data_IF_936826097880
#
_entry.id   IF_936826097880
#
_cell.length_a   1.000
_cell.length_b   1.000
_cell.length_c   1.000
_cell.angle_alpha   90.00
_cell.angle_beta   90.00
_cell.angle_gamma   90.00
#
_symmetry.space_group_name_H-M   'P 1'
#
loop_
_entity.id
_entity.type
_entity.pdbx_description
1 polymer ?
#
# COMPACT_ATOMS: atom_id res chain seq x y z
N UNK A 1 -10.30 -14.13 2.16
CA UNK A 1 -11.37 -13.34 3.13
C UNK A 1 -11.41 -12.18 1.22
N UNK A 2 -12.48 -11.96 1.07
CA UNK A 2 -12.61 -11.24 -0.41
C UNK A 2 -13.76 -9.85 0.22
N UNK A 3 -13.19 -8.67 -0.29
CA UNK A 3 -14.19 -7.13 0.26
C UNK A 3 -14.11 -6.73 -1.17
N UNK A 4 -15.05 -5.49 -1.60
CA UNK A 4 -15.49 -4.77 -2.86
C UNK A 4 -14.73 -3.68 -2.59
N UNK A 5 -12.86 -3.95 -2.35
CA UNK A 5 -12.21 -2.53 -2.21
C UNK A 5 -11.43 -2.70 -3.40
N UNK A 6 -11.07 -2.02 -4.44
CA UNK A 6 -9.62 -2.25 -5.47
C UNK A 6 -8.84 -1.41 -4.90
N UNK A 7 -7.41 -1.02 -5.31
CA UNK A 7 -6.43 -0.60 -5.25
C UNK A 7 -6.69 1.36 -5.18
N UNK A 8 -6.14 1.43 -4.41
CA UNK A 8 -6.35 3.08 -3.88
C UNK A 8 -5.91 4.11 -5.19
N UNK A 9 -4.92 3.37 -5.77
CA UNK A 9 -4.19 4.45 -7.22
C UNK A 9 -3.50 3.03 -7.83
N UNK A 10 -4.02 2.98 -9.56
CA UNK A 10 -3.67 2.05 -10.65
C UNK A 10 -2.36 1.68 -10.57
N UNK A 11 -1.30 3.07 -9.76
CA UNK A 11 0.11 2.97 -9.82
C UNK A 11 0.66 1.45 -8.90
N UNK A 12 -0.30 0.98 -8.00
CA UNK A 12 0.14 0.13 -7.34
C UNK A 12 -0.45 -1.38 -8.39
N UNK A 13 -0.82 -1.23 -9.45
CA UNK A 13 -0.63 -2.73 -10.52
C UNK A 13 0.60 -3.42 -10.48
N UNK A 14 0.50 -4.71 -10.45
CA UNK A 14 1.60 -5.39 -10.50
C UNK A 14 1.51 -6.33 -11.49
N UNK A 15 0.69 -6.68 -12.33
CA UNK A 15 0.20 -7.26 -13.36
C UNK A 15 -0.72 -6.18 -14.68
N UNK A 16 -0.18 -5.61 -15.03
CA UNK A 16 -0.76 -4.34 -16.21
C UNK A 16 -1.49 -5.19 -17.41
N UNK A 17 -1.37 -5.91 -17.63
CA UNK A 17 -2.51 -6.94 -18.53
C UNK A 17 -3.76 -7.34 -18.06
N UNK A 18 -3.51 -8.13 -16.92
CA UNK A 18 -4.88 -7.67 -16.05
C UNK A 18 -5.76 -6.85 -14.95
N UNK A 19 -5.20 -5.60 -14.85
CA UNK A 19 -4.59 -4.89 -14.26
C UNK A 19 -4.86 -5.20 -12.68
N UNK A 20 -4.48 -5.87 -12.20
CA UNK A 20 -4.04 -6.55 -11.08
C UNK A 20 -2.67 -6.09 -10.34
N UNK A 21 -3.34 -5.82 -8.38
CA UNK A 21 -2.09 -6.37 -7.88
C UNK A 21 -1.50 -7.24 -7.10
N UNK A 22 -0.85 -8.15 -7.54
CA UNK A 22 -0.66 -9.35 -7.17
C UNK A 22 1.00 -9.08 -6.19
N UNK A 23 0.51 -9.79 -4.91
CA UNK A 23 1.69 -9.56 -4.00
C UNK A 23 1.90 -10.62 -2.95
N UNK A 24 3.38 -10.98 -3.61
CA UNK A 24 3.49 -12.84 -2.48
C UNK A 24 4.12 -12.47 -1.41
N UNK A 25 3.66 -13.23 -0.31
CA UNK A 25 3.75 -13.38 0.68
C UNK A 25 4.29 -11.88 1.79
N UNK A 26 3.22 -10.61 1.09
CA UNK A 26 3.02 -9.42 2.18
C UNK A 26 2.80 -9.54 3.30
N UNK A 27 3.61 -8.84 4.23
CA UNK A 27 3.03 -8.00 5.52
C UNK A 27 1.74 -7.15 5.02
N UNK A 28 0.64 -7.43 6.18
CA UNK A 28 -0.60 -6.79 6.27
C UNK A 28 -0.81 -5.50 7.46
N UNK A 29 -1.06 -4.19 6.64
CA UNK A 29 -0.93 -3.08 7.43
C UNK A 29 -2.79 -2.92 7.98
N UNK A 30 -2.84 -3.01 9.15
CA UNK A 30 -3.97 -2.29 9.19
C UNK A 30 -4.75 -1.09 10.20
N UNK A 31 -4.89 -0.33 9.36
CA UNK A 31 -4.85 0.73 10.42
C UNK A 31 -6.62 1.38 10.25
N UNK A 32 -6.64 2.01 11.62
CA UNK A 32 -8.18 2.45 11.88
C UNK A 32 -8.93 3.64 11.55
N UNK A 33 -7.79 4.45 10.89
CA UNK A 33 -7.80 5.58 10.56
C UNK A 33 -7.90 6.19 9.09
N UNK A 34 -7.39 7.31 8.99
CA UNK A 34 -6.79 7.98 7.64
C UNK A 34 -5.58 8.42 7.78
N UNK A 35 -4.75 7.84 6.71
CA UNK A 35 -3.30 8.39 6.49
C UNK A 35 -3.22 9.07 5.71
N UNK A 36 -2.54 10.59 5.53
CA UNK A 36 -2.38 11.61 4.91
C UNK A 36 -0.79 11.65 5.06
N UNK A 37 -0.37 11.66 6.17
CA UNK A 37 0.83 12.05 5.98
C UNK A 37 1.99 10.85 6.19
N UNK A 38 3.33 10.96 5.97
CA UNK A 38 4.22 9.62 6.09
C UNK A 38 4.45 9.29 7.62
N UNK A 39 4.63 10.15 8.57
CA UNK A 39 5.32 10.20 9.82
C UNK A 39 3.96 9.15 10.45
N UNK A 40 2.75 8.98 10.06
CA UNK A 40 2.01 7.84 10.97
C UNK A 40 2.02 6.12 10.82
N UNK A 41 2.99 6.24 9.78
CA UNK A 41 3.47 4.84 9.56
C UNK A 41 4.98 4.62 8.74
N UNK A 42 5.57 5.48 9.20
CA UNK A 42 7.37 5.85 8.80
C UNK A 42 7.97 4.39 9.69
N UNK A 43 7.83 4.13 11.23
CA UNK A 43 8.47 3.11 11.16
C UNK A 43 8.10 1.73 10.81
N UNK A 44 6.73 1.54 10.54
CA UNK A 44 6.41 0.05 9.63
C UNK A 44 7.19 0.25 8.14
N UNK A 45 7.13 1.06 7.46
CA UNK A 45 7.77 1.14 6.42
C UNK A 45 9.21 0.77 5.97
N UNK A 46 10.08 1.32 7.33
CA UNK A 46 11.19 1.10 7.63
C UNK A 46 11.48 -0.35 7.56
N UNK A 47 11.21 -1.04 8.01
CA UNK A 47 11.11 -2.57 8.84
C UNK A 47 10.76 -3.01 7.42
N UNK A 48 9.23 -2.59 6.84
CA UNK A 48 9.23 -3.55 5.81
C UNK A 48 10.48 -3.17 4.90
N UNK A 49 11.01 -2.27 4.55
CA UNK A 49 11.77 -1.89 3.42
C UNK A 49 13.18 -2.83 3.75
N UNK A 50 13.67 -3.00 4.83
CA UNK A 50 14.51 -3.56 5.47
C UNK A 50 14.43 -5.02 4.96
N UNK A 51 13.45 -5.60 5.16
CA UNK A 51 12.94 -7.16 4.51
C UNK A 51 12.71 -7.48 3.43
N UNK A 52 12.36 -6.68 2.51
CA UNK A 52 12.32 -6.86 0.92
C UNK A 52 11.15 -7.07 0.96
N UNK A 53 10.17 -7.43 1.78
CA UNK A 53 8.33 -8.45 1.13
C UNK A 53 7.95 -7.52 1.15
N UNK A 54 6.77 -7.62 0.53
CA UNK A 54 5.52 -6.39 -0.12
C UNK A 54 4.55 -6.50 0.84
N UNK A 55 4.09 -4.82 1.32
CA UNK A 55 3.15 -4.50 2.12
C UNK A 55 1.42 -4.45 1.35
N UNK A 56 0.84 -4.95 2.23
CA UNK A 56 -0.54 -4.64 1.92
C UNK A 56 -0.75 -3.50 3.21
N UNK A 57 -1.18 -2.16 2.68
CA UNK A 57 -1.86 -1.56 3.38
C UNK A 57 -3.89 -1.50 3.33
N UNK A 58 -4.36 -1.16 4.59
CA UNK A 58 -5.99 -1.51 4.67
C UNK A 58 -6.14 -0.18 5.88
N UNK A 59 -6.35 0.74 5.14
CA UNK A 59 -6.79 1.98 6.06
C UNK A 59 -8.19 2.78 5.59
N UNK A 60 -8.52 3.03 6.78
CA UNK A 60 -9.93 3.81 6.49
C UNK A 60 -10.12 4.64 4.99
N UNK A 61 -9.00 5.57 5.00
CA UNK A 61 -8.29 6.14 3.49
C UNK A 61 -6.85 6.15 3.79
N UNK A 62 -6.42 6.63 2.56
CA UNK A 62 -4.95 6.84 1.72
C UNK A 62 -4.74 8.11 1.09
N UNK A 63 -4.07 9.30 1.34
CA UNK A 63 -4.08 10.49 0.75
C UNK A 63 -3.26 11.37 0.64
N UNK A 64 -3.20 12.24 -0.31
CA UNK A 64 -2.51 13.68 0.06
C UNK A 64 -0.59 12.72 -0.12
N UNK A 65 -0.28 13.92 0.56
CA UNK A 65 1.55 13.36 0.78
C UNK A 65 1.96 11.76 0.71
N UNK A 66 1.10 11.41 1.84
CA UNK A 66 1.37 9.82 1.94
C UNK A 66 1.06 8.94 0.74
N UNK A 67 0.13 9.22 -0.57
CA UNK A 67 -0.62 8.19 -1.26
C UNK A 67 0.74 8.45 -2.10
N UNK A 68 1.05 9.99 -2.76
CA UNK A 68 1.94 10.53 -3.65
C UNK A 68 3.61 9.86 -3.15
N UNK A 69 3.72 9.64 -1.88
CA UNK A 69 5.08 9.39 -1.75
C UNK A 69 5.38 7.92 -1.37
N UNK A 70 4.30 6.92 -1.40
CA UNK A 70 3.83 5.25 -1.45
C UNK A 70 3.88 5.12 -2.96
N UNK A 71 3.25 5.94 -3.82
CA UNK A 71 3.31 5.61 -5.74
C UNK A 71 4.97 5.19 -5.87
N UNK A 72 5.71 6.91 -5.55
CA UNK A 72 6.67 7.11 -5.67
C UNK A 72 7.53 6.26 -5.54
N UNK A 73 7.89 5.90 -4.28
CA UNK A 73 8.70 4.77 -3.90
C UNK A 73 8.49 3.13 -4.60
N UNK A 74 7.02 2.77 -5.28
CA UNK A 74 6.71 1.78 -5.67
C UNK A 74 7.46 1.98 -7.15
N UNK A 75 7.24 3.09 -7.49
CA UNK A 75 7.93 3.82 -9.37
C UNK A 75 8.83 3.62 -9.31
N UNK A 76 10.07 3.69 -8.50
CA UNK A 76 11.18 3.51 -8.07
C UNK A 76 11.65 2.42 -7.65
N UNK A 77 10.89 1.59 -7.25
CA UNK A 77 10.98 -0.27 -6.74
C UNK A 77 11.82 -0.08 -5.80
N UNK A 78 11.60 0.88 -4.58
CA UNK A 78 12.12 0.77 -3.26
C UNK A 78 11.29 0.38 -2.42
N UNK A 79 9.64 0.50 -2.37
CA UNK A 79 8.76 -0.40 -1.51
C UNK A 79 7.78 -1.01 -2.45
N UNK A 80 7.74 -2.44 -2.20
CA UNK A 80 6.43 -3.15 -2.86
C UNK A 80 5.42 -2.94 -2.02
N UNK A 81 4.70 -1.92 -2.54
CA UNK A 81 3.40 -1.75 -2.28
C UNK A 81 2.32 -1.62 -2.59
N UNK A 82 0.98 -2.03 -2.22
CA UNK A 82 -0.43 -1.60 -2.29
C UNK A 82 -1.30 -1.14 -1.01
N UNK A 83 -2.24 -0.67 -1.32
CA UNK A 83 -3.05 0.21 -0.65
C UNK A 83 -4.46 -0.03 -1.02
N UNK A 84 -5.41 -0.22 0.12
CA UNK A 84 -7.01 -0.75 -0.56
C UNK A 84 -7.77 0.39 0.61
N UNK A 85 -9.46 0.79 0.24
CA UNK A 85 -9.62 1.02 1.80
C UNK A 85 -10.28 -0.32 2.77
N UNK A 86 -10.50 0.39 3.61
CA UNK A 86 -10.62 -0.96 4.67
C UNK A 86 -12.37 -0.89 4.03
N UNK A 87 -12.97 -2.46 4.86
CA UNK A 87 -14.06 -2.80 4.04
C UNK A 87 -14.96 -2.06 5.29
N UNK A 88 -16.21 -1.77 4.75
CA UNK A 88 -17.22 -1.00 6.09
C UNK A 88 -17.40 -1.66 7.39
#
# INVERSE_FOLDING_TARGET
MQFDRGYISPYFVTNSEKMEAELQNPYILIYDKKISAMKDILHILEKVAQSGRPLLIIAEDLEGEALATLVVNKLRGTLKVAAVKAPG
#
